data_IF_772663826971
#
_entry.id   IF_772663826971
#
_cell.length_a   1.000
_cell.length_b   1.000
_cell.length_c   1.000
_cell.angle_alpha   90.00
_cell.angle_beta   90.00
_cell.angle_gamma   90.00
#
_symmetry.space_group_name_H-M   'P 1'
#
loop_
_entity.id
_entity.type
_entity.pdbx_description
1 polymer ?
#
# COMPACT_ATOMS: atom_id res chain seq x y z
N UNK A 1 -29.20 23.32 17.59
CA UNK A 1 -29.28 23.58 19.49
C UNK A 1 -28.61 23.16 19.93
N UNK A 2 -27.66 23.66 20.70
CA UNK A 2 -25.85 23.91 21.28
C UNK A 2 -27.04 23.45 22.56
N UNK A 3 -26.86 22.06 23.25
CA UNK A 3 -27.09 21.59 24.57
C UNK A 3 -26.00 21.65 25.76
N UNK A 4 -26.29 23.17 26.28
CA UNK A 4 -25.56 23.65 27.64
C UNK A 4 -25.58 22.32 28.58
N UNK A 5 -23.91 22.33 29.19
CA UNK A 5 -23.85 21.38 29.97
C UNK A 5 -24.32 21.20 31.17
N UNK A 6 -25.19 19.98 31.52
CA UNK A 6 -25.27 20.04 33.18
C UNK A 6 -23.94 20.37 34.34
N UNK A 7 -24.50 20.74 35.55
CA UNK A 7 -23.21 21.03 36.65
C UNK A 7 -22.75 19.79 37.01
N UNK A 8 -22.94 18.73 36.86
CA UNK A 8 -22.48 17.59 37.01
C UNK A 8 -21.42 17.26 35.90
N UNK A 9 -21.67 17.02 34.80
CA UNK A 9 -21.27 17.04 33.77
C UNK A 9 -19.76 18.14 33.54
N UNK A 10 -20.18 19.63 34.46
CA UNK A 10 -19.12 20.68 34.29
C UNK A 10 -18.04 19.90 35.70
N UNK A 11 -18.50 19.19 36.62
CA UNK A 11 -17.29 18.92 37.66
C UNK A 11 -16.28 17.43 36.88
N UNK A 12 -16.96 16.76 36.22
CA UNK A 12 -16.70 16.12 35.75
C UNK A 12 -15.19 16.28 34.19
N UNK A 13 -16.10 17.32 33.62
CA UNK A 13 -15.15 18.21 32.84
C UNK A 13 -13.88 18.67 33.27
N UNK A 14 -13.70 19.15 34.32
CA UNK A 14 -13.03 20.28 35.01
C UNK A 14 -11.98 19.20 36.00
N UNK A 15 -12.36 18.04 36.48
CA UNK A 15 -10.85 17.13 36.45
C UNK A 15 -10.54 16.50 35.73
N UNK A 16 -10.92 16.11 34.89
CA UNK A 16 -10.41 15.78 33.67
C UNK A 16 -9.33 16.96 32.80
N UNK A 17 -10.14 17.76 32.92
CA UNK A 17 -9.23 19.18 32.06
C UNK A 17 -7.98 19.50 33.33
N UNK A 18 -7.73 19.30 34.47
CA UNK A 18 -7.08 19.13 35.58
C UNK A 18 -5.44 18.25 35.52
N UNK A 19 -5.90 17.26 34.86
CA UNK A 19 -5.26 16.23 34.72
C UNK A 19 -4.98 15.56 33.02
N UNK A 20 -5.16 16.96 32.25
CA UNK A 20 -4.37 16.96 31.25
C UNK A 20 -3.59 17.96 30.90
N UNK A 21 -2.03 17.87 31.08
CA UNK A 21 -0.87 19.04 31.01
C UNK A 21 -1.22 19.70 29.53
N UNK A 22 -1.85 20.71 29.58
CA UNK A 22 -1.71 21.47 28.03
C UNK A 22 -0.24 21.19 27.41
N UNK A 23 -0.13 21.03 26.40
CA UNK A 23 0.79 20.76 25.56
C UNK A 23 1.50 22.24 25.26
N UNK A 24 2.50 23.13 26.11
CA UNK A 24 3.07 24.20 26.10
C UNK A 24 3.92 24.49 24.68
N UNK A 25 3.18 25.06 23.83
CA UNK A 25 3.64 25.28 22.27
C UNK A 25 4.93 26.19 22.66
N UNK A 26 6.24 25.83 22.08
CA UNK A 26 7.45 26.76 22.31
C UNK A 26 6.96 27.89 21.67
N UNK A 27 7.21 29.04 22.31
CA UNK A 27 6.57 30.43 21.83
C UNK A 27 8.21 30.59 21.28
N UNK A 28 8.29 30.64 20.38
CA UNK A 28 9.25 30.80 19.13
C UNK A 28 8.97 32.63 19.02
N UNK A 29 10.21 33.03 20.02
CA UNK A 29 10.27 34.79 19.92
C UNK A 29 10.95 34.51 18.59
N UNK A 30 10.29 35.68 17.26
CA UNK A 30 10.96 35.46 15.90
C UNK A 30 10.06 35.28 15.08
N UNK A 31 8.55 35.49 15.10
CA UNK A 31 8.00 35.04 13.47
C UNK A 31 8.09 36.43 13.07
N UNK A 32 9.35 36.81 11.90
CA UNK A 32 9.31 37.78 11.12
C UNK A 32 8.10 37.81 10.41
N UNK A 33 6.90 38.76 10.39
CA UNK A 33 5.56 39.06 9.47
C UNK A 33 6.11 38.43 8.49
N UNK A 34 5.36 37.57 7.93
CA UNK A 34 5.16 37.12 6.47
C UNK A 34 5.08 38.37 6.06
N UNK A 35 5.93 39.05 5.26
CA UNK A 35 5.78 40.38 4.06
C UNK A 35 4.61 40.03 3.02
N UNK A 36 3.37 40.75 2.91
CA UNK A 36 2.44 40.32 1.70
C UNK A 36 2.87 41.10 0.38
N UNK A 37 4.02 39.98 -0.21
CA UNK A 37 4.00 40.94 -1.72
C UNK A 37 4.68 39.25 -2.49
N UNK A 38 4.28 38.27 -2.44
CA UNK A 38 3.90 36.91 -3.24
C UNK A 38 3.25 37.00 -4.05
N UNK A 39 3.80 38.18 -5.46
CA UNK A 39 2.55 39.03 -6.12
C UNK A 39 2.13 38.04 -7.25
N UNK A 40 1.02 38.25 -7.67
CA UNK A 40 0.30 37.49 -8.80
C UNK A 40 1.10 36.36 -9.38
N UNK A 41 2.43 37.35 -10.44
CA UNK A 41 3.42 36.27 -10.78
C UNK A 41 4.08 35.44 -10.35
N UNK A 42 4.67 35.85 -9.14
CA UNK A 42 5.69 34.39 -8.06
C UNK A 42 4.50 33.23 -8.45
N UNK A 43 3.21 33.28 -8.04
CA UNK A 43 2.62 32.00 -8.42
C UNK A 43 2.47 31.72 -9.82
N UNK A 44 1.53 32.53 -10.44
CA UNK A 44 1.97 32.05 -12.01
C UNK A 44 3.33 31.21 -12.30
N UNK A 45 4.74 32.14 -11.74
CA UNK A 45 5.93 31.30 -12.75
C UNK A 45 5.95 29.49 -11.56
N UNK A 46 5.28 30.00 -10.40
CA UNK A 46 5.31 28.35 -9.78
C UNK A 46 4.34 27.63 -10.66
N UNK A 47 3.39 27.99 -11.10
CA UNK A 47 2.34 27.27 -11.97
C UNK A 47 2.96 26.90 -13.34
N UNK A 48 4.22 27.69 -13.34
CA UNK A 48 5.04 26.88 -14.94
C UNK A 48 6.01 26.22 -15.16
N UNK A 49 6.45 25.17 -13.68
CA UNK A 49 7.49 24.59 -13.75
C UNK A 49 6.70 23.45 -14.39
N UNK A 50 7.82 22.72 -15.55
CA UNK A 50 7.17 21.89 -16.02
C UNK A 50 6.31 20.83 -15.45
N UNK A 51 5.99 19.77 -16.10
CA UNK A 51 5.14 18.94 -15.35
C UNK A 51 6.10 17.79 -15.18
N UNK A 52 6.67 18.15 -13.96
CA UNK A 52 7.46 16.97 -12.91
C UNK A 52 7.29 15.18 -13.92
N UNK A 53 8.17 15.10 -14.95
CA UNK A 53 8.27 13.49 -15.17
C UNK A 53 8.20 12.93 -14.41
N UNK A 54 7.51 12.40 -13.86
CA UNK A 54 6.90 11.09 -12.86
C UNK A 54 7.86 10.37 -13.39
N UNK A 55 8.98 10.12 -13.28
CA UNK A 55 9.51 8.67 -14.57
C UNK A 55 8.24 7.32 -13.59
N UNK A 56 7.61 7.19 -14.61
CA UNK A 56 7.13 6.07 -14.40
C UNK A 56 7.73 4.94 -14.03
N UNK A 57 7.74 4.56 -12.72
CA UNK A 57 8.59 3.27 -12.29
C UNK A 57 8.43 2.56 -13.38
N UNK A 58 9.54 2.07 -14.24
CA UNK A 58 9.91 1.21 -15.18
C UNK A 58 8.54 -0.17 -15.10
N UNK A 59 7.24 0.08 -16.12
CA UNK A 59 6.79 -1.26 -15.85
C UNK A 59 7.41 -2.28 -16.53
N UNK A 60 7.65 -3.25 -15.24
CA UNK A 60 8.38 -4.00 -15.60
C UNK A 60 8.26 -4.68 -16.69
N UNK A 61 9.26 -4.57 -17.40
CA UNK A 61 9.23 -5.12 -19.19
C UNK A 61 10.32 -6.27 -18.84
N UNK A 62 9.53 -7.31 -18.04
CA UNK A 62 10.05 -8.71 -18.13
C UNK A 62 9.04 -9.26 -18.73
N UNK A 63 9.34 -10.50 -19.39
CA UNK A 63 8.60 -11.21 -19.98
C UNK A 63 7.31 -11.52 -19.13
N UNK A 64 6.01 -10.99 -19.18
CA UNK A 64 4.89 -11.27 -19.03
C UNK A 64 4.62 -12.03 -19.75
N UNK A 65 4.89 -13.88 -18.37
CA UNK A 65 4.55 -15.03 -19.15
C UNK A 65 3.03 -14.59 -19.50
N UNK A 66 2.49 -14.77 -20.52
CA UNK A 66 1.23 -14.01 -21.23
C UNK A 66 0.32 -14.44 -20.24
N UNK A 67 -0.38 -13.76 -20.00
CA UNK A 67 -1.94 -13.97 -19.63
C UNK A 67 -2.43 -15.19 -20.79
N UNK A 68 -1.76 -15.27 -21.69
CA UNK A 68 -1.61 -16.18 -22.53
C UNK A 68 -1.82 -17.43 -22.73
N UNK A 69 -0.88 -17.96 -21.18
CA UNK A 69 -0.68 -19.14 -21.06
C UNK A 69 -2.15 -19.61 -20.67
N UNK A 70 -2.44 -20.65 -21.61
CA UNK A 70 -3.96 -21.55 -21.55
C UNK A 70 -4.26 -21.83 -19.99
N UNK A 71 -2.44 -22.75 -19.43
CA UNK A 71 -3.07 -22.90 -17.95
C UNK A 71 -3.37 -22.13 -16.79
N UNK A 72 -2.60 -20.54 -17.45
CA UNK A 72 -3.26 -19.63 -16.08
C UNK A 72 -4.92 -19.28 -16.44
N UNK A 73 -4.93 -19.07 -17.67
CA UNK A 73 -6.69 -19.03 -17.88
C UNK A 73 -7.75 -19.90 -17.91
N UNK A 74 -6.91 -21.27 -17.52
CA UNK A 74 -8.25 -22.29 -17.30
C UNK A 74 -8.05 -22.65 -16.07
N UNK A 75 -6.25 -21.62 -15.09
CA UNK A 75 -6.30 -22.19 -13.54
C UNK A 75 -6.31 -23.64 -13.37
N UNK A 76 -5.35 -24.20 -14.67
CA UNK A 76 -4.61 -25.19 -14.13
C UNK A 76 -3.25 -25.24 -14.00
N UNK A 77 -2.61 -24.01 -13.14
CA UNK A 77 -1.43 -23.75 -12.37
C UNK A 77 -1.65 -25.07 -11.86
N UNK A 78 -0.07 -25.74 -11.69
CA UNK A 78 0.47 -26.56 -10.46
C UNK A 78 0.57 -25.22 -9.10
N UNK A 79 0.20 -25.23 -8.03
CA UNK A 79 0.65 -24.43 -7.03
C UNK A 79 1.16 -25.01 -5.74
N UNK A 80 2.24 -24.72 -5.78
CA UNK A 80 3.76 -25.50 -4.75
C UNK A 80 3.86 -25.22 -3.24
N UNK A 81 2.54 -23.84 -3.12
CA UNK A 81 2.64 -23.22 -1.67
C UNK A 81 1.27 -21.84 -1.27
N UNK A 82 0.93 -21.54 -1.14
CA UNK A 82 -0.28 -20.65 -0.21
C UNK A 82 0.10 -19.84 0.74
N UNK A 83 0.33 -18.40 0.49
CA UNK A 83 0.19 -17.34 1.58
C UNK A 83 -1.20 -16.52 1.65
N UNK A 84 -1.75 -16.63 2.59
CA UNK A 84 -2.97 -15.43 2.60
C UNK A 84 -2.48 -14.18 3.45
N UNK A 85 -2.68 -13.17 3.08
CA UNK A 85 -2.39 -12.17 2.94
C UNK A 85 -3.89 -11.05 3.78
N UNK A 86 -4.98 -11.55 3.33
CA UNK A 86 -6.08 -11.01 3.43
C UNK A 86 -6.34 -10.47 5.01
N UNK A 87 -6.87 -9.06 5.26
CA UNK A 87 -7.28 -8.55 7.00
C UNK A 87 -5.65 -8.61 7.49
N UNK A 88 -4.28 -8.16 7.07
CA UNK A 88 -3.11 -7.77 7.37
C UNK A 88 -2.97 -6.32 7.48
N UNK A 89 -2.36 -5.97 7.73
CA UNK A 89 -1.75 -4.56 7.50
C UNK A 89 -0.39 -4.37 6.19
N UNK A 90 -0.40 -3.23 5.62
CA UNK A 90 -0.08 -3.10 4.39
C UNK A 90 1.80 -3.89 4.66
N UNK A 91 2.53 -2.82 6.20
CA UNK A 91 3.86 -3.17 6.40
C UNK A 91 3.67 -4.75 6.89
N UNK A 92 2.50 -5.35 7.38
CA UNK A 92 2.55 -6.75 7.86
C UNK A 92 2.68 -7.71 6.46
N UNK A 93 1.73 -7.49 5.73
CA UNK A 93 1.92 -8.02 4.46
C UNK A 93 2.66 -7.87 3.54
N UNK A 94 3.27 -7.12 3.47
CA UNK A 94 4.78 -6.75 2.59
C UNK A 94 5.95 -7.80 3.79
N UNK A 95 6.31 -7.96 4.65
CA UNK A 95 6.70 -8.68 5.43
C UNK A 95 6.37 -9.90 5.71
N UNK A 96 5.65 -10.27 5.07
CA UNK A 96 4.46 -11.85 5.71
C UNK A 96 5.15 -12.29 3.85
N UNK A 97 4.77 -10.97 3.15
CA UNK A 97 5.07 -11.70 1.35
C UNK A 97 6.15 -12.12 1.04
N UNK A 98 7.16 -11.17 1.83
CA UNK A 98 8.68 -11.47 1.71
C UNK A 98 9.30 -12.57 2.04
N UNK A 99 9.25 -12.97 3.34
CA UNK A 99 9.47 -14.13 4.11
C UNK A 99 8.65 -15.62 3.36
N UNK A 100 7.51 -14.93 2.69
CA UNK A 100 6.94 -16.44 2.07
C UNK A 100 7.73 -16.76 0.63
N UNK A 101 8.27 -15.72 -0.40
CA UNK A 101 8.74 -15.86 -1.14
C UNK A 101 10.42 -16.38 -1.17
N UNK A 102 10.98 -15.74 0.05
CA UNK A 102 12.58 -15.95 0.22
C UNK A 102 12.11 -18.09 0.39
N UNK A 103 11.29 -18.16 1.08
CA UNK A 103 10.62 -19.22 1.82
C UNK A 103 10.61 -20.37 0.51
N UNK A 104 9.60 -19.90 -0.47
CA UNK A 104 9.40 -20.97 -1.53
C UNK A 104 10.31 -20.79 -2.39
N UNK A 105 11.30 -19.82 -2.73
CA UNK A 105 12.68 -19.80 -3.75
C UNK A 105 13.40 -20.61 -2.79
N UNK A 106 13.80 -21.09 -1.88
CA UNK A 106 14.68 -21.60 -1.03
C UNK A 106 14.47 -23.26 -0.98
N UNK A 107 13.14 -23.83 -1.31
CA UNK A 107 12.47 -25.03 -1.78
C UNK A 107 12.11 -25.38 -3.42
N UNK A 108 13.06 -24.59 -3.87
CA UNK A 108 12.20 -24.71 -5.50
C UNK A 108 10.63 -24.65 -6.04
N UNK A 109 10.36 -23.76 -5.12
CA UNK A 109 8.75 -23.88 -5.70
C UNK A 109 8.51 -23.28 -6.84
N UNK A 110 7.76 -23.64 -7.81
CA UNK A 110 7.58 -22.66 -8.87
C UNK A 110 6.77 -21.81 -8.85
N UNK A 111 5.47 -22.20 -8.29
CA UNK A 111 4.72 -21.19 -8.03
C UNK A 111 3.78 -20.97 -6.82
N UNK A 112 3.59 -19.69 -6.27
CA UNK A 112 3.32 -19.39 -5.04
C UNK A 112 1.77 -18.72 -5.24
N UNK A 113 0.85 -18.99 -4.99
CA UNK A 113 -0.42 -18.46 -4.48
C UNK A 113 -0.71 -17.17 -3.18
N UNK A 114 -0.75 -16.17 -3.73
CA UNK A 114 -1.23 -15.24 -2.87
C UNK A 114 -2.52 -14.62 -2.74
N UNK A 115 -2.80 -14.58 -1.52
CA UNK A 115 -4.11 -14.16 -1.13
C UNK A 115 -4.15 -12.94 -0.56
N UNK A 116 -4.54 -11.65 -1.28
CA UNK A 116 -4.80 -10.36 -0.72
C UNK A 116 -6.08 -10.56 0.01
N UNK A 117 -7.27 -11.29 -0.52
CA UNK A 117 -8.80 -10.74 -0.45
C UNK A 117 -9.33 -9.42 -1.48
N UNK A 118 -10.40 -9.49 -1.60
CA UNK A 118 -10.86 -8.69 -2.12
C UNK A 118 -11.41 -6.91 -2.00
N UNK A 119 -11.48 -6.90 -0.64
CA UNK A 119 -11.44 -6.24 0.06
C UNK A 119 -12.96 -5.70 0.19
N UNK A 120 -13.48 -4.80 0.30
CA UNK A 120 -14.74 -3.91 0.97
C UNK A 120 -14.75 -3.52 -1.35
N UNK A 121 -15.91 -3.53 -1.74
CA UNK A 121 -16.22 -2.71 -2.71
C UNK A 121 -14.95 -3.00 -3.28
N UNK A 122 -14.47 -4.22 -3.74
CA UNK A 122 -13.16 -4.63 -4.64
C UNK A 122 -11.97 -3.49 -4.71
N UNK A 123 -11.95 -2.69 -3.76
CA UNK A 123 -10.55 -1.72 -3.60
C UNK A 123 -9.77 -2.22 -2.81
N UNK A 124 -9.43 -3.44 -2.49
CA UNK A 124 -8.51 -3.65 -1.90
C UNK A 124 -7.08 -3.26 -1.83
N UNK A 125 -6.82 -2.68 -0.87
CA UNK A 125 -5.64 -2.13 -0.44
C UNK A 125 -4.19 -3.00 -1.03
N UNK A 126 -4.22 -3.92 0.01
CA UNK A 126 -2.87 -4.86 -0.40
C UNK A 126 -3.27 -5.48 -1.96
N UNK A 127 -4.23 -5.92 -2.31
CA UNK A 127 -4.19 -5.83 -3.82
C UNK A 127 -4.21 -5.35 -4.72
N UNK A 128 -3.97 -3.99 -4.72
CA UNK A 128 -3.34 -2.53 -5.18
C UNK A 128 -2.08 -2.71 -5.38
N UNK A 129 -1.79 -2.93 -4.27
CA UNK A 129 -0.40 -2.78 -4.02
C UNK A 129 1.00 -3.77 -4.12
N UNK A 130 0.03 -4.86 -4.49
CA UNK A 130 0.87 -5.96 -4.37
C UNK A 130 1.95 -5.95 -5.86
N UNK A 131 1.43 -5.87 -6.63
CA UNK A 131 1.91 -6.02 -8.36
C UNK A 131 3.32 -4.80 -7.89
N UNK A 132 3.02 -3.57 -7.47
CA UNK A 132 4.30 -2.39 -7.30
C UNK A 132 5.15 -3.23 -5.80
N UNK A 133 4.82 -3.98 -4.89
CA UNK A 133 5.60 -5.18 -4.09
C UNK A 133 6.64 -6.31 -4.76
N UNK A 134 5.86 -6.89 -5.80
CA UNK A 134 6.80 -7.97 -6.80
C UNK A 134 7.15 -7.33 -7.71
N UNK A 135 7.24 -5.90 -8.01
CA UNK A 135 7.93 -5.57 -8.82
C UNK A 135 9.56 -4.60 -8.28
N UNK A 136 9.28 -4.41 -7.05
CA UNK A 136 10.42 -3.95 -5.93
C UNK A 136 11.33 -4.61 -5.76
N UNK A 137 13.08 -3.86 -5.89
CA UNK A 137 14.30 -4.34 -6.28
C UNK A 137 14.49 -5.73 -5.27
N UNK A 138 13.96 -5.43 -3.76
CA UNK A 138 13.66 -6.37 -3.15
C UNK A 138 13.57 -8.20 -3.63
N UNK A 139 12.54 -7.79 -4.16
CA UNK A 139 11.63 -9.46 -4.61
C UNK A 139 11.93 -9.87 -5.91
N UNK A 140 12.31 -8.60 -7.13
CA UNK A 140 11.97 -9.10 -8.41
C UNK A 140 13.34 -10.01 -8.58
N UNK A 141 14.35 -9.95 -8.32
CA UNK A 141 15.37 -11.36 -8.56
C UNK A 141 14.85 -12.54 -8.30
N UNK A 142 14.18 -12.60 -7.31
CA UNK A 142 13.26 -13.95 -6.94
C UNK A 142 11.95 -14.16 -7.96
N UNK A 143 11.93 -13.35 -8.78
CA UNK A 143 9.88 -13.73 -9.47
C UNK A 143 10.17 -13.98 -10.88
N UNK A 144 9.90 -14.72 -11.94
CA UNK A 144 10.13 -14.45 -12.95
C UNK A 144 8.96 -14.03 -13.11
N UNK A 145 7.40 -13.49 -12.89
CA UNK A 145 6.74 -13.30 -13.39
C UNK A 145 5.35 -13.62 -12.55
N UNK A 146 4.10 -12.80 -12.60
CA UNK A 146 3.07 -12.60 -11.46
C UNK A 146 1.93 -12.68 -12.63
N UNK A 147 0.92 -13.16 -12.50
CA UNK A 147 -0.54 -12.77 -12.97
C UNK A 147 -1.86 -13.23 -12.04
N UNK A 148 -2.85 -12.78 -12.34
CA UNK A 148 -4.19 -12.63 -11.58
C UNK A 148 -4.56 -13.90 -11.07
N UNK A 149 -5.14 -14.59 -10.68
CA UNK A 149 -5.50 -15.87 -10.28
C UNK A 149 -6.95 -16.07 -10.96
N UNK A 150 -7.40 -17.39 -11.39
CA UNK A 150 -8.29 -17.93 -11.88
C UNK A 150 -9.27 -17.70 -10.88
N UNK A 151 -10.96 -17.72 -11.23
CA UNK A 151 -11.73 -17.81 -10.16
C UNK A 151 -11.75 -18.94 -9.35
N UNK A 152 -11.61 -20.07 -9.81
CA UNK A 152 -11.21 -21.29 -9.10
C UNK A 152 -10.44 -21.04 -7.66
N UNK A 153 -9.31 -19.87 -7.86
CA UNK A 153 -8.00 -20.08 -7.24
C UNK A 153 -8.12 -18.39 -6.40
N UNK A 154 -9.64 -18.33 -6.49
CA UNK A 154 -9.95 -17.00 -5.95
C UNK A 154 -10.24 -15.77 -6.71
N UNK A 155 -9.29 -15.53 -8.18
CA UNK A 155 -10.15 -14.49 -9.24
C UNK A 155 -9.28 -13.50 -8.65
N UNK A 156 -10.10 -12.21 -8.92
CA UNK A 156 -9.54 -10.86 -8.30
C UNK A 156 -9.29 -10.45 -6.91
N UNK A 157 -9.32 -11.67 -6.17
CA UNK A 157 -8.60 -11.73 -4.67
C UNK A 157 -7.52 -12.20 -4.47
N UNK A 158 -6.15 -13.22 -5.61
CA UNK A 158 -5.34 -13.38 -5.51
C UNK A 158 -4.87 -13.42 -7.02
N UNK A 159 -3.07 -13.85 -6.58
CA UNK A 159 -2.41 -13.83 -7.39
C UNK A 159 -1.57 -14.88 -7.89
N UNK A 160 -1.14 -15.53 -8.64
CA UNK A 160 0.23 -16.60 -9.19
C UNK A 160 1.21 -15.70 -9.03
N UNK A 161 2.08 -16.40 -8.28
CA UNK A 161 3.89 -15.37 -8.62
C UNK A 161 4.89 -16.89 -8.70
N UNK A 162 5.05 -16.78 -10.28
CA UNK A 162 6.32 -17.60 -10.39
C UNK A 162 7.47 -16.88 -9.98
N UNK A 163 8.25 -18.35 -9.43
CA UNK A 163 9.73 -18.01 -9.13
C UNK A 163 10.49 -18.28 -10.04
N UNK A 164 11.68 -17.99 -9.88
CA UNK A 164 12.64 -18.25 -10.68
C UNK A 164 13.46 -19.20 -10.46
N UNK A 165 13.48 -20.18 -10.26
CA UNK A 165 14.35 -22.03 -10.20
C UNK A 165 15.55 -21.79 -10.60
#
# INVERSE_FOLDING_TARGET
MTRRLDSTERLVWNRVARTVAPRRRPHGKGAAKPSPSASREDFAAMMRLPPLKIKRAPTPTGPVPHAADKGVRKGRVAIDGRIDLHGMTQVQAKKSLSTALFRSAKRGDRCLLVITGKGPQLDGVLRTNLPGWLAGADLRPLITTFAQAHAKHGGAGAWYVFLRT
#
